data_IF_285480908649
#
_entry.id   IF_285480908649
#
_cell.length_a   1.000
_cell.length_b   1.000
_cell.length_c   1.000
_cell.angle_alpha   90.00
_cell.angle_beta   90.00
_cell.angle_gamma   90.00
#
_symmetry.space_group_name_H-M   'P 1'
#
loop_
_entity.id
_entity.type
_entity.pdbx_description
1 polymer ?
#
# COMPACT_ATOMS: atom_id res chain seq x y z
N UNK A 1 -19.24 -6.94 -15.60
CA UNK A 1 -20.08 -8.22 -15.59
C UNK A 1 -21.32 -7.69 -14.59
N UNK A 2 -22.46 -8.52 -14.88
CA UNK A 2 -23.97 -7.55 -14.06
C UNK A 2 -24.35 -8.31 -13.38
N UNK A 3 -24.42 -7.19 -12.18
CA UNK A 3 -24.68 -8.69 -10.77
C UNK A 3 -25.85 -7.60 -10.13
N UNK A 4 -26.48 -8.05 -9.59
CA UNK A 4 -27.92 -7.26 -9.42
C UNK A 4 -27.73 -7.26 -7.66
N UNK A 5 -27.65 -6.26 -6.81
CA UNK A 5 -26.99 -6.10 -5.60
C UNK A 5 -28.41 -5.34 -4.85
N UNK A 6 -29.16 -5.40 -4.32
CA UNK A 6 -29.99 -5.20 -3.00
C UNK A 6 -29.00 -3.94 -2.37
N UNK A 7 -29.43 -2.88 -2.47
CA UNK A 7 -29.13 -1.18 -1.84
C UNK A 7 -30.24 -1.01 -1.24
N UNK A 8 -29.72 -0.41 0.18
CA UNK A 8 -30.52 0.20 0.82
C UNK A 8 -31.34 1.64 0.25
N UNK A 9 -32.54 1.90 0.41
CA UNK A 9 -32.93 3.34 -0.45
C UNK A 9 -31.64 4.52 -0.06
N UNK A 10 -30.91 4.87 0.96
CA UNK A 10 -30.56 6.19 1.44
C UNK A 10 -28.93 5.66 0.68
N UNK A 11 -28.70 4.74 0.63
CA UNK A 11 -27.06 4.50 0.02
C UNK A 11 -27.27 4.57 -1.32
N UNK A 12 -28.52 4.41 -2.15
CA UNK A 12 -28.81 4.65 -3.62
C UNK A 12 -28.89 5.54 -3.92
N UNK A 13 -29.66 6.24 -2.77
CA UNK A 13 -29.75 7.99 -2.82
C UNK A 13 -28.72 8.70 -3.19
N UNK A 14 -27.69 8.49 -2.03
CA UNK A 14 -26.02 8.98 -2.37
C UNK A 14 -25.75 8.72 -3.60
N UNK A 15 -25.31 7.58 -4.16
CA UNK A 15 -24.87 7.13 -5.04
C UNK A 15 -25.55 7.72 -6.57
N UNK A 16 -26.70 8.53 -6.58
CA UNK A 16 -27.18 9.15 -7.29
C UNK A 16 -27.09 9.55 -7.73
N UNK A 17 -26.79 10.79 -6.44
CA UNK A 17 -26.13 12.42 -6.26
C UNK A 17 -24.61 12.54 -6.51
N UNK A 18 -23.85 11.32 -6.30
CA UNK A 18 -22.43 11.59 -7.13
C UNK A 18 -22.24 10.92 -8.48
N UNK A 19 -23.79 10.25 -8.54
CA UNK A 19 -23.49 10.14 -10.33
C UNK A 19 -23.36 11.28 -10.75
N UNK A 20 -24.49 12.00 -11.14
CA UNK A 20 -24.89 13.32 -11.66
C UNK A 20 -23.85 14.46 -11.45
N UNK A 21 -23.14 14.29 -10.42
CA UNK A 21 -21.69 15.23 -10.25
C UNK A 21 -20.54 14.78 -11.39
N UNK A 22 -20.27 13.74 -11.46
CA UNK A 22 -19.23 12.96 -11.75
C UNK A 22 -19.32 12.15 -13.33
N UNK A 23 -20.72 12.38 -13.62
CA UNK A 23 -21.40 11.78 -15.01
C UNK A 23 -20.52 10.55 -15.84
N UNK A 24 -20.75 9.84 -14.70
CA UNK A 24 -20.06 8.00 -14.21
C UNK A 24 -21.15 7.46 -14.56
N UNK A 25 -21.37 6.24 -14.72
CA UNK A 25 -22.05 5.43 -14.59
C UNK A 25 -22.37 4.73 -13.39
N UNK A 26 -23.48 4.55 -12.83
CA UNK A 26 -23.72 4.50 -11.70
C UNK A 26 -22.80 2.78 -11.13
N UNK A 27 -22.73 1.86 -12.26
CA UNK A 27 -21.96 0.70 -12.05
C UNK A 27 -20.42 0.87 -11.81
N UNK A 28 -19.74 1.90 -12.62
CA UNK A 28 -18.71 2.04 -12.22
C UNK A 28 -18.41 2.75 -11.10
N UNK A 29 -19.18 4.05 -10.47
CA UNK A 29 -19.06 4.49 -9.64
C UNK A 29 -19.68 3.69 -8.25
N UNK A 30 -20.28 2.85 -8.11
CA UNK A 30 -19.98 1.58 -7.20
C UNK A 30 -18.82 1.13 -6.86
N UNK A 31 -18.45 0.11 -8.13
CA UNK A 31 -17.26 -0.63 -7.77
C UNK A 31 -15.82 0.19 -7.91
N UNK A 32 -15.67 1.46 -8.42
CA UNK A 32 -14.82 2.44 -7.82
C UNK A 32 -14.68 2.40 -6.16
N UNK A 33 -15.87 3.00 -5.40
CA UNK A 33 -16.59 2.98 -4.01
C UNK A 33 -15.78 1.65 -3.07
N UNK A 34 -16.68 0.88 -3.76
CA UNK A 34 -16.56 -0.50 -3.24
C UNK A 34 -14.73 -0.92 -3.20
N UNK A 35 -14.07 -1.04 -4.27
CA UNK A 35 -12.85 -1.24 -4.13
C UNK A 35 -11.82 -0.45 -3.45
N UNK A 36 -12.15 1.12 -3.27
CA UNK A 36 -11.81 1.69 -2.43
C UNK A 36 -12.24 1.23 -0.81
N UNK A 37 -13.40 0.92 -0.31
CA UNK A 37 -13.53 0.40 0.88
C UNK A 37 -13.02 -0.79 0.71
N UNK A 38 -13.13 -1.56 0.21
CA UNK A 38 -12.17 -2.84 0.01
C UNK A 38 -10.63 -2.78 0.64
N UNK A 39 -9.74 -1.81 -0.37
CA UNK A 39 -8.60 -1.44 0.40
C UNK A 39 -8.56 -1.01 1.64
N UNK A 40 -9.63 0.19 1.71
CA UNK A 40 -9.38 0.73 3.53
C UNK A 40 -9.81 -0.51 4.34
N UNK A 41 -10.38 -1.51 3.83
CA UNK A 41 -10.72 -2.42 5.23
C UNK A 41 -9.52 -3.64 5.13
N UNK A 42 -8.89 -3.87 3.97
CA UNK A 42 -7.71 -4.54 3.87
C UNK A 42 -6.68 -3.91 4.82
N UNK A 43 -6.23 -3.40 4.46
CA UNK A 43 -5.25 -2.16 4.90
C UNK A 43 -5.20 -1.69 6.19
N UNK A 44 -6.41 -1.86 6.55
CA UNK A 44 -7.01 -1.53 7.91
C UNK A 44 -6.90 -2.68 8.95
N UNK A 45 -7.09 -4.25 8.64
CA UNK A 45 -6.67 -5.12 8.80
C UNK A 45 -5.60 -5.83 8.75
N UNK A 46 -4.87 -5.40 7.87
CA UNK A 46 -2.98 -5.38 8.17
C UNK A 46 -2.37 -3.80 8.62
N UNK A 47 -3.02 -3.18 9.25
CA UNK A 47 -2.62 -2.53 10.28
C UNK A 47 -2.23 -3.82 11.73
N UNK A 48 -2.30 -5.01 11.09
CA UNK A 48 -1.20 -5.64 12.05
C UNK A 48 0.10 -4.69 12.27
N UNK A 49 0.85 -4.28 13.17
CA UNK A 49 2.15 -3.46 13.27
C UNK A 49 3.45 -3.73 12.51
N UNK A 50 3.32 -3.39 11.47
CA UNK A 50 4.41 -3.31 10.17
C UNK A 50 5.52 -4.04 10.99
N UNK A 51 5.60 -5.52 10.64
CA UNK A 51 6.51 -6.12 11.05
C UNK A 51 7.70 -5.48 11.48
N UNK A 52 8.01 -5.46 12.74
CA UNK A 52 9.05 -4.66 13.00
C UNK A 52 10.54 -4.55 12.52
N UNK A 53 11.17 -3.86 11.68
CA UNK A 53 12.10 -3.58 10.80
C UNK A 53 12.87 -4.99 11.04
N UNK A 54 13.09 -6.06 10.37
CA UNK A 54 14.39 -7.16 11.08
C UNK A 54 15.44 -6.77 10.27
N UNK A 55 16.59 -5.69 10.66
CA UNK A 55 17.68 -5.74 10.66
C UNK A 55 18.36 -7.28 10.39
N UNK A 56 18.43 -7.80 9.27
CA UNK A 56 19.25 -8.64 8.93
C UNK A 56 20.56 -8.56 9.15
N UNK A 57 21.57 -8.97 10.78
CA UNK A 57 22.65 -8.56 10.99
C UNK A 57 23.27 -9.94 10.52
N UNK A 58 24.61 -10.57 10.11
CA UNK A 58 25.23 -11.00 10.20
C UNK A 58 27.08 -10.86 10.46
N UNK A 59 27.44 -11.57 11.45
CA UNK A 59 29.00 -10.55 11.08
C UNK A 59 29.65 -11.46 10.27
N UNK A 60 30.15 -10.67 9.31
CA UNK A 60 30.83 -10.47 8.18
C UNK A 60 32.56 -10.59 8.79
N UNK A 61 33.23 -10.71 9.65
CA UNK A 61 34.42 -10.87 10.13
C UNK A 61 35.02 -9.54 9.40
N UNK A 62 34.61 -8.56 9.81
CA UNK A 62 35.12 -7.10 8.77
C UNK A 62 36.55 -7.30 8.81
N UNK A 63 37.20 -6.66 7.89
CA UNK A 63 38.77 -6.86 7.47
C UNK A 63 38.83 -5.56 7.28
N UNK A 64 38.11 -4.53 7.30
CA UNK A 64 38.38 -3.06 7.00
C UNK A 64 37.86 -2.29 8.02
N UNK A 65 38.29 -2.03 8.79
CA UNK A 65 37.80 -0.40 10.17
C UNK A 65 36.82 0.49 8.98
N UNK A 66 35.83 0.29 9.06
CA UNK A 66 34.98 1.69 8.62
C UNK A 66 35.07 2.90 8.68
N UNK A 67 35.70 3.02 10.19
CA UNK A 67 35.96 4.53 10.79
C UNK A 67 37.43 5.10 10.01
N UNK A 68 38.17 4.31 9.15
CA UNK A 68 38.90 5.06 8.67
C UNK A 68 38.74 4.80 7.10
N UNK A 69 38.26 5.90 6.49
CA UNK A 69 37.80 6.42 5.44
C UNK A 69 38.97 5.68 4.08
N UNK A 70 40.17 6.18 4.80
CA UNK A 70 41.24 5.61 3.52
C UNK A 70 40.95 4.00 3.32
N UNK A 71 40.90 3.52 4.51
CA UNK A 71 41.04 1.76 4.64
C UNK A 71 39.72 1.68 3.68
N UNK A 72 38.88 1.60 3.56
CA UNK A 72 37.69 1.41 2.82
C UNK A 72 38.15 1.83 1.35
N UNK A 73 38.75 3.35 1.16
CA UNK A 73 39.14 3.68 -0.40
C UNK A 73 39.89 2.51 -0.86
N UNK A 74 41.06 1.99 -0.01
CA UNK A 74 42.00 0.73 -0.87
C UNK A 74 41.51 -0.52 -0.89
N UNK A 75 40.51 -0.35 -0.05
CA UNK A 75 39.67 -1.53 -0.15
C UNK A 75 38.52 -1.89 -1.43
N UNK A 76 38.09 -0.90 -1.85
CA UNK A 76 37.24 -0.76 -3.00
C UNK A 76 37.99 -0.61 -4.06
N UNK A 77 39.13 -0.07 -3.96
CA UNK A 77 39.86 -0.18 -5.43
C UNK A 77 40.67 -1.86 -5.63
N UNK A 78 41.15 -2.09 -4.83
CA UNK A 78 41.46 -3.32 -4.53
C UNK A 78 40.59 -4.72 -4.80
N UNK A 79 39.58 -4.45 -5.28
CA UNK A 79 38.78 -4.99 -6.00
C UNK A 79 38.14 -5.36 -7.28
#
# INVERSE_FOLDING_TARGET
MRTTLDLEKPVLDKLKALQRKEKATLGQLASSLLAEAFQRREHGKESSPSAPLSWTTADMGARVDLADKEAVYRALDAS
#
